data_IF_274762000837
#
_entry.id   IF_274762000837
#
_cell.length_a   1.000
_cell.length_b   1.000
_cell.length_c   1.000
_cell.angle_alpha   90.00
_cell.angle_beta   90.00
_cell.angle_gamma   90.00
#
_symmetry.space_group_name_H-M   'P 1'
#
loop_
_entity.id
_entity.type
_entity.pdbx_description
1 polymer ?
#
# COMPACT_ATOMS: atom_id res chain seq x y z
N UNK A 1 -25.37 10.51 68.25
CA UNK A 1 -25.87 9.00 68.01
C UNK A 1 -26.62 8.78 66.61
N UNK A 2 -26.22 8.45 65.83
CA UNK A 2 -26.97 8.20 64.21
C UNK A 2 -27.77 7.27 64.04
N UNK A 3 -28.89 7.81 63.60
CA UNK A 3 -30.35 6.94 63.70
C UNK A 3 -30.25 5.77 62.63
N UNK A 4 -30.42 4.64 63.13
CA UNK A 4 -30.09 3.21 62.59
C UNK A 4 -31.42 3.54 61.41
N UNK A 5 -31.13 3.18 59.99
CA UNK A 5 -32.45 3.33 58.73
C UNK A 5 -32.48 2.11 58.79
N UNK A 6 -33.70 2.20 59.37
CA UNK A 6 -34.55 0.84 58.89
C UNK A 6 -34.46 1.00 57.64
N UNK A 7 -33.87 -0.70 57.48
CA UNK A 7 -33.98 -1.20 55.72
C UNK A 7 -35.57 -1.91 55.83
N UNK A 8 -36.55 -0.86 54.91
CA UNK A 8 -37.53 -1.55 54.56
C UNK A 8 -37.17 -2.71 53.77
N UNK A 9 -37.27 -3.63 54.40
CA UNK A 9 -37.35 -5.11 53.31
C UNK A 9 -38.25 -4.96 52.27
N UNK A 10 -38.13 -4.91 51.04
CA UNK A 10 -39.36 -4.90 49.90
C UNK A 10 -40.58 -6.26 50.37
N UNK A 11 -41.50 -5.95 50.46
CA UNK A 11 -42.29 -7.70 50.80
C UNK A 11 -42.26 -8.00 49.50
N UNK A 12 -41.72 -9.31 49.32
CA UNK A 12 -41.79 -10.33 48.26
C UNK A 12 -43.05 -10.38 47.54
N UNK A 13 -42.88 -10.15 46.09
CA UNK A 13 -43.76 -10.65 45.48
C UNK A 13 -44.93 -11.57 45.32
N UNK A 14 -45.65 -12.01 46.14
CA UNK A 14 -46.17 -13.00 45.91
C UNK A 14 -47.39 -13.50 45.14
N UNK A 15 -47.34 -14.76 43.74
CA UNK A 15 -48.10 -15.11 42.92
C UNK A 15 -49.42 -14.82 42.83
N UNK A 16 -50.43 -14.29 42.82
CA UNK A 16 -52.22 -14.94 43.69
C UNK A 16 -52.54 -15.26 41.66
N UNK A 17 -53.04 -16.39 41.30
CA UNK A 17 -53.57 -16.97 40.37
C UNK A 17 -54.89 -16.18 40.14
N UNK A 18 -55.39 -15.37 38.77
CA UNK A 18 -56.71 -15.37 38.47
C UNK A 18 -57.80 -16.67 38.24
N UNK A 19 -59.23 -16.24 38.18
CA UNK A 19 -59.47 -17.56 38.82
C UNK A 19 -60.90 -17.13 37.91
N UNK A 20 -60.96 -16.05 37.24
CA UNK A 20 -62.65 -15.40 36.24
C UNK A 20 -61.87 -15.92 34.87
N UNK A 21 -62.25 -16.19 34.59
CA UNK A 21 -62.61 -16.67 32.71
C UNK A 21 -62.60 -15.27 32.18
N UNK A 22 -62.04 -15.32 31.22
CA UNK A 22 -62.40 -13.89 29.89
C UNK A 22 -63.22 -13.91 29.41
N UNK A 23 -63.38 -15.10 28.51
CA UNK A 23 -64.61 -14.62 27.75
C UNK A 23 -66.20 -14.94 28.46
N UNK A 24 -67.05 -14.56 27.81
CA UNK A 24 -68.36 -14.33 28.43
C UNK A 24 -69.13 -16.25 28.41
N UNK A 25 -69.84 -16.39 29.78
CA UNK A 25 -70.87 -17.47 29.94
C UNK A 25 -71.46 -17.77 28.43
N UNK A 26 -71.00 -19.20 27.98
CA UNK A 26 -71.94 -19.46 26.85
C UNK A 26 -71.09 -19.46 25.44
N UNK A 27 -69.98 -17.90 25.42
CA UNK A 27 -69.53 -17.95 24.42
C UNK A 27 -68.60 -19.11 23.79
N UNK A 28 -67.77 -20.00 24.52
CA UNK A 28 -66.57 -21.05 24.39
C UNK A 28 -67.15 -22.06 24.97
N UNK A 29 -66.80 -23.35 24.69
CA UNK A 29 -66.90 -24.42 25.41
C UNK A 29 -66.03 -23.98 26.93
N UNK A 30 -66.80 -24.81 28.17
CA UNK A 30 -65.84 -24.82 29.26
C UNK A 30 -64.15 -25.33 29.10
N UNK A 31 -64.11 -26.08 28.18
CA UNK A 31 -62.92 -26.96 28.01
C UNK A 31 -61.60 -25.99 27.45
N UNK A 32 -62.17 -24.95 26.82
CA UNK A 32 -61.18 -23.56 26.14
C UNK A 32 -61.14 -22.83 27.33
N UNK A 33 -62.76 -22.41 27.91
CA UNK A 33 -62.19 -21.85 28.64
C UNK A 33 -60.97 -21.64 30.15
N UNK A 34 -61.45 -22.73 30.47
CA UNK A 34 -59.88 -23.67 31.81
C UNK A 34 -58.57 -23.51 31.03
N UNK A 35 -58.14 -23.94 29.15
CA UNK A 35 -57.13 -24.24 29.06
C UNK A 35 -56.60 -22.31 28.68
N UNK A 36 -57.55 -21.76 28.47
CA UNK A 36 -57.06 -20.36 28.19
C UNK A 36 -56.34 -19.70 29.86
N UNK A 37 -57.20 -20.10 30.86
CA UNK A 37 -56.91 -19.10 32.39
C UNK A 37 -55.95 -19.95 32.55
N UNK A 38 -55.67 -21.71 32.20
CA UNK A 38 -54.27 -22.07 32.89
C UNK A 38 -53.18 -21.37 31.97
N UNK A 39 -53.48 -21.17 30.84
CA UNK A 39 -52.15 -20.79 29.95
C UNK A 39 -51.63 -18.76 30.21
N UNK A 40 -52.66 -18.36 30.68
CA UNK A 40 -53.38 -16.77 31.30
C UNK A 40 -52.06 -17.11 31.95
N UNK A 41 -52.42 -17.50 33.68
CA UNK A 41 -52.13 -17.67 35.07
C UNK A 41 -50.63 -18.50 34.71
N UNK A 42 -50.15 -19.55 34.23
CA UNK A 42 -48.28 -19.92 33.13
C UNK A 42 -47.96 -18.43 33.14
N UNK A 43 -48.51 -17.82 31.94
CA UNK A 43 -47.60 -16.75 31.43
C UNK A 43 -47.28 -15.51 32.34
N UNK A 44 -48.33 -15.28 33.60
CA UNK A 44 -48.25 -14.38 34.32
C UNK A 44 -47.18 -14.50 35.65
N UNK A 45 -47.59 -15.93 35.41
CA UNK A 45 -46.19 -16.55 36.77
C UNK A 45 -44.82 -16.41 36.16
N UNK A 46 -44.92 -16.96 34.97
CA UNK A 46 -43.43 -16.54 34.16
C UNK A 46 -42.75 -15.30 33.91
N UNK A 47 -43.26 -14.21 33.63
CA UNK A 47 -43.53 -12.54 33.76
C UNK A 47 -43.00 -12.08 35.41
N UNK A 48 -43.53 -12.80 36.02
CA UNK A 48 -43.09 -12.12 37.91
C UNK A 48 -41.95 -13.09 38.30
N UNK A 49 -41.68 -14.46 37.57
CA UNK A 49 -40.35 -15.10 37.74
C UNK A 49 -38.99 -14.42 37.46
N UNK A 50 -39.60 -14.02 36.26
CA UNK A 50 -38.35 -13.40 35.18
C UNK A 50 -37.40 -12.90 35.80
N UNK A 51 -36.49 -13.25 35.63
CA UNK A 51 -35.09 -12.62 36.65
C UNK A 51 -34.03 -11.68 35.29
N UNK A 52 -33.78 -10.51 35.37
CA UNK A 52 -33.37 -9.25 34.39
C UNK A 52 -32.05 -10.21 34.36
N UNK A 53 -31.65 -10.78 33.12
CA UNK A 53 -30.55 -11.39 32.66
C UNK A 53 -29.93 -10.50 31.97
N UNK A 54 -28.60 -10.20 31.95
CA UNK A 54 -28.02 -9.46 30.84
C UNK A 54 -27.08 -10.75 29.96
N UNK A 55 -27.82 -10.87 28.53
CA UNK A 55 -27.10 -11.16 27.57
C UNK A 55 -26.21 -11.23 27.06
N UNK A 56 -24.41 -11.83 28.25
CA UNK A 56 -23.41 -11.77 28.10
C UNK A 56 -22.67 -12.77 27.11
N UNK A 57 -23.52 -13.11 26.24
CA UNK A 57 -22.67 -14.35 25.58
C UNK A 57 -22.66 -13.56 23.85
N UNK A 58 -21.36 -14.18 23.46
CA UNK A 58 -21.41 -12.95 21.79
C UNK A 58 -22.14 -13.83 20.85
N UNK A 59 -22.27 -12.59 20.16
CA UNK A 59 -23.70 -13.52 18.90
C UNK A 59 -22.85 -14.63 18.26
N UNK A 60 -23.33 -15.62 18.13
CA UNK A 60 -23.25 -16.63 17.21
C UNK A 60 -22.95 -16.39 15.64
N UNK A 61 -21.73 -15.57 15.20
CA UNK A 61 -21.42 -15.36 13.85
C UNK A 61 -20.75 -16.53 12.93
N UNK A 62 -20.75 -17.01 12.16
CA UNK A 62 -20.06 -17.84 11.41
C UNK A 62 -18.87 -16.76 10.31
N UNK A 63 -17.48 -16.92 10.89
CA UNK A 63 -16.62 -16.08 10.04
C UNK A 63 -16.72 -16.06 8.66
N UNK A 64 -17.10 -17.41 8.01
CA UNK A 64 -17.45 -17.40 6.98
C UNK A 64 -18.30 -16.58 6.03
N UNK A 65 -19.42 -16.46 6.70
CA UNK A 65 -20.13 -15.89 6.41
C UNK A 65 -20.37 -13.89 6.66
N UNK A 66 -19.16 -13.81 7.15
CA UNK A 66 -18.88 -12.29 7.10
C UNK A 66 -17.63 -11.84 6.75
N UNK A 67 -16.48 -12.65 6.54
CA UNK A 67 -15.72 -12.62 5.05
C UNK A 67 -16.08 -13.21 4.29
N UNK A 68 -16.12 -12.47 2.73
CA UNK A 68 -16.32 -12.86 1.66
C UNK A 68 -15.07 -13.58 0.59
N UNK A 69 -14.89 -14.63 1.30
CA UNK A 69 -13.39 -15.25 0.31
C UNK A 69 -13.42 -15.24 -0.64
N UNK A 70 -14.41 -14.91 -1.73
CA UNK A 70 -13.70 -14.67 -3.00
C UNK A 70 -13.05 -13.29 -3.29
N UNK A 71 -13.57 -11.95 -2.77
CA UNK A 71 -12.88 -10.92 -2.47
C UNK A 71 -11.28 -10.86 -2.11
N UNK A 72 -11.37 -11.52 -0.60
CA UNK A 72 -10.04 -12.23 -0.24
C UNK A 72 -8.63 -12.71 -1.24
N UNK A 73 -9.39 -13.64 -2.16
CA UNK A 73 -8.68 -14.28 -2.67
C UNK A 73 -8.26 -13.28 -4.05
N UNK A 74 -9.16 -12.27 -4.50
CA UNK A 74 -9.32 -11.28 -5.23
C UNK A 74 -8.23 -9.95 -5.39
N UNK A 75 -8.38 -9.79 -3.42
CA UNK A 75 -7.27 -9.09 -3.18
C UNK A 75 -5.74 -9.35 -3.00
N UNK A 76 -5.34 -10.63 -2.78
CA UNK A 76 -4.42 -11.53 -2.75
C UNK A 76 -3.89 -11.34 -4.06
N UNK A 77 -4.55 -11.72 -4.96
CA UNK A 77 -3.96 -11.70 -6.51
C UNK A 77 -3.52 -10.06 -6.90
N UNK A 78 -4.39 -9.42 -6.14
CA UNK A 78 -3.72 -7.69 -6.68
C UNK A 78 -2.48 -7.23 -6.13
N UNK A 79 -2.57 -7.85 -4.56
CA UNK A 79 -1.59 -7.40 -4.02
C UNK A 79 -0.29 -8.12 -4.80
N UNK A 80 0.13 -9.43 -5.16
CA UNK A 80 1.11 -10.02 -5.64
C UNK A 80 1.30 -9.10 -7.16
N UNK A 81 0.26 -8.80 -7.55
CA UNK A 81 0.40 -8.26 -8.91
C UNK A 81 1.07 -6.87 -8.78
N UNK A 82 1.17 -6.18 -7.66
CA UNK A 82 1.39 -5.11 -7.26
C UNK A 82 2.54 -5.45 -6.96
N UNK A 83 2.91 -5.90 -5.92
CA UNK A 83 4.62 -6.34 -5.85
C UNK A 83 5.11 -7.22 -6.74
N UNK A 84 5.03 -7.42 -7.75
CA UNK A 84 5.56 -7.81 -9.21
C UNK A 84 5.74 -6.29 -9.92
N UNK A 85 5.14 -5.60 -10.13
CA UNK A 85 5.16 -4.09 -10.33
C UNK A 85 6.29 -3.52 -10.04
N UNK A 86 6.26 -3.80 -8.56
CA UNK A 86 7.11 -2.95 -8.12
C UNK A 86 8.66 -2.89 -7.58
N UNK A 87 9.12 -4.68 -7.64
CA UNK A 87 9.95 -5.02 -7.85
C UNK A 87 10.46 -5.09 -8.97
N UNK A 88 9.80 -4.95 -10.09
CA UNK A 88 9.84 -4.39 -11.18
C UNK A 88 10.86 -3.14 -11.68
N UNK A 89 9.76 -1.98 -11.18
CA UNK A 89 9.82 -0.75 -10.83
C UNK A 89 11.49 -0.53 -10.56
N UNK A 90 11.90 -0.99 -9.45
CA UNK A 90 12.95 -0.58 -8.30
C UNK A 90 14.21 -1.71 -8.90
N UNK A 91 13.78 -2.76 -9.71
CA UNK A 91 14.57 -2.92 -10.93
C UNK A 91 15.14 -2.09 -11.91
N UNK A 92 14.70 -1.05 -12.48
CA UNK A 92 14.85 0.09 -13.48
C UNK A 92 15.27 1.10 -12.69
N UNK A 93 15.14 1.45 -11.68
CA UNK A 93 15.31 2.40 -11.09
C UNK A 93 16.53 2.27 -10.94
N UNK A 94 17.42 1.12 -9.99
CA UNK A 94 18.14 0.72 -9.58
C UNK A 94 19.53 0.44 -11.29
N UNK A 95 19.03 0.59 -11.80
CA UNK A 95 19.46 0.19 -13.52
C UNK A 95 20.09 1.69 -13.54
N UNK A 96 19.22 2.28 -14.06
CA UNK A 96 19.25 3.68 -14.24
C UNK A 96 20.84 4.45 -13.32
N UNK A 97 20.01 4.48 -12.52
CA UNK A 97 21.47 5.04 -11.25
C UNK A 97 22.36 4.41 -10.90
N UNK A 98 23.21 3.11 -11.04
CA UNK A 98 23.96 2.53 -11.77
C UNK A 98 24.66 3.21 -12.92
N UNK A 99 24.12 3.45 -13.62
CA UNK A 99 24.59 3.84 -15.24
C UNK A 99 24.79 5.27 -14.99
N UNK A 100 24.72 6.17 -14.05
CA UNK A 100 25.17 7.42 -13.72
C UNK A 100 23.49 8.71 -14.05
N UNK A 101 22.62 7.69 -14.92
CA UNK A 101 21.12 8.44 -14.87
C UNK A 101 20.52 8.92 -13.79
N UNK A 102 19.59 10.06 -14.09
CA UNK A 102 18.76 10.49 -13.05
C UNK A 102 17.03 10.01 -12.78
N UNK A 103 16.65 9.87 -12.47
CA UNK A 103 15.55 9.33 -12.26
C UNK A 103 14.38 10.35 -11.69
N UNK A 104 13.32 11.05 -12.41
CA UNK A 104 12.62 12.46 -11.61
C UNK A 104 11.64 11.83 -11.12
N UNK A 105 11.41 11.97 -10.08
CA UNK A 105 10.44 10.83 -8.69
C UNK A 105 9.59 12.38 -8.67
N UNK A 106 9.72 13.18 -8.78
CA UNK A 106 8.62 14.36 -8.32
C UNK A 106 8.12 15.27 -9.60
N UNK A 107 8.07 14.78 -10.84
CA UNK A 107 7.36 15.63 -11.70
C UNK A 107 6.17 15.35 -11.63
N UNK A 108 5.34 16.85 -10.95
CA UNK A 108 3.37 16.61 -10.71
C UNK A 108 2.39 16.54 -12.00
N UNK A 109 3.41 16.93 -12.94
CA UNK A 109 2.72 16.79 -14.16
C UNK A 109 2.54 15.16 -14.68
N UNK A 110 3.54 14.52 -14.11
CA UNK A 110 3.58 12.88 -14.83
C UNK A 110 2.41 12.58 -13.31
N UNK A 111 2.68 12.89 -12.29
CA UNK A 111 2.14 12.52 -11.54
C UNK A 111 0.16 13.46 -10.86
N UNK A 112 0.17 14.18 -11.90
CA UNK A 112 -1.55 14.49 -11.78
C UNK A 112 -1.95 13.15 -12.00
N UNK A 113 -3.52 13.11 -11.81
CA UNK A 113 -4.30 12.08 -11.52
C UNK A 113 -5.03 12.47 -12.75
N UNK A 114 -4.34 11.48 -13.85
CA UNK A 114 -5.13 11.45 -15.08
C UNK A 114 -6.32 10.46 -15.15
N UNK A 115 -7.46 10.89 -15.43
CA UNK A 115 -8.68 10.32 -14.99
C UNK A 115 -8.72 9.07 -16.32
N UNK A 116 -7.77 8.93 -17.03
CA UNK A 116 -7.52 7.69 -17.82
C UNK A 116 -6.16 7.26 -17.69
N UNK A 117 -5.91 6.54 -16.84
CA UNK A 117 -3.93 5.69 -16.56
C UNK A 117 -3.92 5.05 -17.58
N UNK A 118 -4.76 4.21 -18.06
CA UNK A 118 -4.68 3.27 -18.82
C UNK A 118 -3.93 3.65 -20.45
N UNK A 119 -4.82 4.84 -20.93
CA UNK A 119 -4.65 5.25 -22.10
C UNK A 119 -3.29 6.03 -22.14
N UNK A 120 -2.38 6.55 -20.82
CA UNK A 120 -1.19 7.45 -20.89
C UNK A 120 -0.70 6.07 -20.75
N UNK A 121 -0.53 4.65 -19.61
CA UNK A 121 0.40 3.66 -19.53
C UNK A 121 0.34 3.18 -21.37
N UNK A 122 -0.42 2.83 -22.28
CA UNK A 122 -0.56 2.75 -23.84
C UNK A 122 0.35 3.77 -24.35
N UNK A 123 0.45 5.00 -24.51
CA UNK A 123 0.73 6.08 -24.77
C UNK A 123 2.38 5.94 -24.64
N UNK A 124 2.57 5.67 -23.10
CA UNK A 124 4.33 5.55 -22.75
C UNK A 124 4.86 4.11 -23.34
N UNK A 125 4.38 2.98 -23.43
CA UNK A 125 4.51 1.87 -24.01
C UNK A 125 4.60 2.53 -25.99
N UNK A 126 3.97 3.27 -26.18
CA UNK A 126 4.09 3.82 -27.72
C UNK A 126 5.60 4.36 -27.58
N UNK A 127 5.95 5.31 -26.87
CA UNK A 127 7.12 5.91 -27.08
C UNK A 127 8.47 5.47 -26.39
N UNK A 128 8.24 4.79 -25.64
CA UNK A 128 9.20 3.68 -25.72
C UNK A 128 9.77 2.96 -26.44
N UNK A 129 8.75 2.58 -27.34
CA UNK A 129 8.88 1.61 -28.92
C UNK A 129 9.82 2.52 -29.49
N UNK A 130 9.32 3.71 -29.76
CA UNK A 130 9.90 4.80 -30.44
C UNK A 130 10.99 5.01 -30.36
N UNK A 131 11.49 5.42 -28.88
CA UNK A 131 12.60 5.88 -28.59
C UNK A 131 13.71 4.45 -28.73
N UNK A 132 13.29 3.17 -28.89
CA UNK A 132 13.94 1.91 -29.33
C UNK A 132 14.44 1.78 -30.25
N UNK A 133 13.46 2.38 -31.29
CA UNK A 133 14.12 2.44 -32.99
C UNK A 133 14.91 3.92 -33.28
N UNK A 134 14.64 4.58 -31.94
CA UNK A 134 15.54 5.97 -32.94
C UNK A 134 16.96 5.71 -32.16
N UNK A 135 17.48 4.99 -31.06
CA UNK A 135 18.87 4.55 -30.27
C UNK A 135 19.18 3.62 -31.87
N UNK A 136 18.22 2.51 -31.77
CA UNK A 136 18.63 1.41 -32.69
C UNK A 136 19.45 2.18 -34.55
N UNK A 137 19.01 3.13 -34.40
CA UNK A 137 19.03 4.22 -35.63
C UNK A 137 20.26 4.91 -35.55
N UNK A 138 20.05 5.61 -34.43
CA UNK A 138 21.92 5.89 -33.70
C UNK A 138 22.74 5.05 -33.97
N UNK A 139 22.38 4.04 -33.27
CA UNK A 139 24.08 2.62 -32.97
C UNK A 139 24.08 2.32 -34.78
N UNK A 140 23.22 2.42 -35.49
CA UNK A 140 23.52 1.83 -36.84
C UNK A 140 24.20 2.93 -37.80
N UNK A 141 23.79 4.35 -37.30
CA UNK A 141 24.39 5.28 -38.33
C UNK A 141 25.90 5.29 -38.16
N UNK A 142 26.38 4.72 -39.10
CA UNK A 142 28.03 4.94 -39.43
C UNK A 142 28.03 6.78 -39.91
N UNK A 143 28.92 7.34 -39.20
CA UNK A 143 29.45 8.57 -40.13
C UNK A 143 30.24 8.42 -41.00
N UNK A 144 30.07 9.34 -41.93
CA UNK A 144 30.87 9.34 -43.52
C UNK A 144 32.35 9.66 -43.20
N UNK A 145 32.46 10.44 -41.97
CA UNK A 145 33.86 10.28 -41.75
C UNK A 145 34.52 9.22 -40.52
N UNK A 146 35.41 8.86 -40.79
CA UNK A 146 36.16 8.19 -40.11
C UNK A 146 36.44 8.67 -38.86
N UNK A 147 36.41 8.56 -37.45
CA UNK A 147 36.12 8.87 -35.92
C UNK A 147 37.99 8.96 -35.84
N UNK A 148 38.53 7.18 -36.05
CA UNK A 148 40.11 7.74 -36.32
C UNK A 148 40.97 8.59 -37.35
N UNK A 149 40.46 9.01 -38.16
CA UNK A 149 40.92 9.83 -39.15
C UNK A 149 40.48 11.40 -38.35
N UNK A 150 39.29 11.65 -38.19
CA UNK A 150 38.96 13.13 -37.58
C UNK A 150 39.92 13.01 -36.30
N UNK A 151 39.72 12.06 -35.41
CA UNK A 151 40.82 12.23 -33.87
C UNK A 151 42.40 12.66 -34.45
N UNK A 152 43.37 11.70 -35.48
CA UNK A 152 44.25 12.27 -35.96
C UNK A 152 44.54 13.60 -36.60
N UNK A 153 43.67 14.03 -37.05
CA UNK A 153 43.58 15.26 -38.02
C UNK A 153 43.66 16.45 -36.48
N UNK A 154 42.39 16.17 -36.10
CA UNK A 154 42.12 17.37 -34.56
C UNK A 154 43.19 16.66 -34.07
N UNK A 155 44.11 16.21 -33.62
CA UNK A 155 45.74 15.94 -32.46
C UNK A 155 46.59 17.01 -33.85
N UNK A 156 46.86 16.80 -34.65
CA UNK A 156 47.73 17.32 -35.86
C UNK A 156 47.23 18.83 -35.98
N UNK A 157 45.99 19.04 -35.55
CA UNK A 157 45.38 20.45 -35.83
C UNK A 157 45.37 21.48 -34.90
N UNK A 158 45.46 20.52 -33.25
CA UNK A 158 45.71 20.93 -31.78
C UNK A 158 47.20 20.87 -31.95
N UNK A 159 47.90 20.20 -32.51
CA UNK A 159 49.67 20.97 -32.11
C UNK A 159 50.29 21.84 -33.20
N UNK A 160 49.51 21.96 -34.39
CA UNK A 160 49.93 23.08 -35.18
C UNK A 160 49.39 24.37 -34.27
N UNK A 161 48.22 24.24 -34.10
CA UNK A 161 47.86 25.90 -32.95
C UNK A 161 48.65 25.58 -31.91
N UNK A 162 48.97 24.96 -30.95
CA UNK A 162 50.01 24.99 -29.98
C UNK A 162 51.72 25.73 -30.01
N UNK A 163 52.17 25.09 -31.57
CA UNK A 163 52.89 25.37 -31.90
C UNK A 163 53.19 27.30 -32.27
N UNK A 164 52.10 27.75 -33.27
CA UNK A 164 52.02 28.79 -34.01
C UNK A 164 51.11 30.06 -33.71
N UNK A 165 50.51 29.42 -32.33
CA UNK A 165 49.84 30.23 -31.63
C UNK A 165 50.67 31.42 -31.18
N UNK A 166 50.97 32.88 -30.76
CA UNK A 166 51.78 33.72 -30.11
C UNK A 166 51.15 33.31 -28.43
N UNK A 167 49.91 32.89 -27.86
CA UNK A 167 49.05 33.13 -26.78
C UNK A 167 48.89 31.19 -26.68
N UNK A 168 49.10 31.08 -25.63
CA UNK A 168 48.05 29.58 -25.53
C UNK A 168 46.70 29.91 -24.94
N UNK A 169 45.97 29.30 -26.32
CA UNK A 169 44.30 29.55 -25.86
C UNK A 169 43.57 28.58 -24.34
N UNK A 170 42.71 29.67 -23.89
CA UNK A 170 42.50 28.58 -23.00
C UNK A 170 42.03 27.29 -23.46
N UNK A 171 41.09 26.94 -24.81
CA UNK A 171 40.85 25.87 -25.03
C UNK A 171 41.60 24.26 -25.26
N UNK A 172 43.13 24.98 -25.10
CA UNK A 172 44.08 24.19 -25.32
C UNK A 172 44.80 23.54 -23.53
N UNK A 173 44.00 24.39 -22.55
CA UNK A 173 44.26 24.42 -21.24
C UNK A 173 43.34 23.83 -20.14
N UNK A 174 41.92 23.70 -21.13
CA UNK A 174 41.28 23.02 -19.91
C UNK A 174 40.97 21.83 -20.55
N UNK A 175 40.70 21.31 -19.44
CA UNK A 175 40.37 19.35 -19.15
C UNK A 175 39.78 19.38 -19.84
N UNK A 176 39.11 18.39 -20.51
CA UNK A 176 38.18 17.82 -21.08
C UNK A 176 37.20 17.36 -19.75
N UNK A 177 36.02 17.72 -20.13
CA UNK A 177 34.94 17.80 -19.30
C UNK A 177 34.21 15.98 -19.13
N UNK A 178 34.85 15.54 -19.89
CA UNK A 178 34.60 14.11 -19.81
C UNK A 178 35.69 13.34 -18.90
N UNK A 179 36.77 14.06 -19.23
CA UNK A 179 37.54 13.41 -18.00
C UNK A 179 37.23 14.11 -16.81
N UNK A 180 36.71 15.02 -16.48
CA UNK A 180 36.29 15.22 -14.81
C UNK A 180 35.25 14.85 -14.86
N UNK A 181 34.13 14.47 -15.76
CA UNK A 181 32.95 13.58 -14.90
C UNK A 181 33.74 12.47 -14.58
N UNK A 182 34.60 11.65 -15.71
CA UNK A 182 34.81 10.08 -15.11
C UNK A 182 35.77 10.12 -13.67
N UNK A 183 36.31 11.21 -13.33
CA UNK A 183 37.06 11.41 -12.39
C UNK A 183 36.03 11.98 -11.12
N UNK A 184 35.09 12.43 -11.58
CA UNK A 184 33.92 11.98 -10.20
C UNK A 184 33.78 10.60 -9.31
N UNK A 185 34.07 10.68 -7.65
CA UNK A 185 33.42 9.66 -7.05
C UNK A 185 32.17 9.29 -7.58
N UNK A 186 31.61 7.98 -7.86
CA UNK A 186 30.73 7.79 -8.08
C UNK A 186 29.92 7.95 -6.56
N UNK A 187 28.44 8.70 -6.42
CA UNK A 187 27.68 8.92 -5.08
C UNK A 187 27.53 7.56 -4.29
N UNK A 188 27.40 5.85 -5.16
CA UNK A 188 27.54 4.89 -4.56
C UNK A 188 28.73 4.21 -3.88
N UNK A 189 30.06 5.28 -4.46
CA UNK A 189 31.06 4.15 -3.86
C UNK A 189 31.41 4.37 -2.04
N UNK A 190 30.67 5.92 -1.62
CA UNK A 190 30.77 5.89 -0.32
C UNK A 190 29.82 5.16 0.05
N UNK A 191 28.76 4.78 -0.24
CA UNK A 191 27.75 3.68 0.02
C UNK A 191 28.34 2.35 0.40
N UNK A 192 29.24 2.28 1.24
CA UNK A 192 29.87 1.16 2.36
C UNK A 192 28.52 0.45 2.79
N UNK A 193 27.92 -0.66 2.08
CA UNK A 193 26.86 -1.38 2.32
C UNK A 193 27.79 -2.20 3.42
N UNK A 194 27.64 -1.97 4.75
CA UNK A 194 28.72 -2.99 5.59
C UNK A 194 28.32 -4.28 5.24
N UNK A 195 29.20 -5.06 4.50
CA UNK A 195 29.53 -6.34 4.69
C UNK A 195 29.98 -6.84 6.12
N UNK A 196 29.07 -7.23 6.70
CA UNK A 196 29.24 -7.82 8.09
C UNK A 196 30.68 -8.44 8.68
N UNK A 197 31.51 -8.10 8.43
CA UNK A 197 33.28 -8.10 8.65
C UNK A 197 33.83 -7.61 9.20
N UNK A 198 33.70 -6.76 9.50
CA UNK A 198 34.84 -5.74 10.43
C UNK A 198 34.44 -5.11 11.53
N UNK A 199 34.22 -6.02 12.84
CA UNK A 199 34.10 -5.49 14.04
C UNK A 199 35.51 -6.49 14.83
N UNK A 200 36.39 -6.78 14.09
CA UNK A 200 37.71 -7.56 15.28
C UNK A 200 38.89 -6.83 14.69
N UNK A 201 38.95 -5.79 15.32
CA UNK A 201 40.67 -5.89 15.85
C UNK A 201 40.95 -4.40 17.06
N UNK A 202 40.81 -5.10 18.32
CA UNK A 202 41.86 -4.07 18.69
C UNK A 202 41.58 -2.92 19.44
N UNK A 203 40.90 -2.48 20.89
CA UNK A 203 41.24 -1.39 22.24
C UNK A 203 42.34 -2.30 22.60
N UNK A 204 43.12 -1.29 23.14
CA UNK A 204 44.26 -1.99 24.21
C UNK A 204 43.68 -2.22 25.52
#
# INVERSE_FOLDING_TARGET
MPKKKCCNRKKKKVFKPVKTFRYLPGSVSNEVNYDDLHTYNCHRYRVLTCHEVVDTKPFSINPFRMLPRRKMVEDLFQSESIDKKNKHLLYKINFINRNGGWVDCYNPWAYWRKNDWLSYEQKMKGYEKENKIIHKTILSSESHYSKSEMDKRWKKVMFNFSHSSKFPLVITLKVDHDAILKSQPSISEDLCICTSKCLRTNRP
#
